data_IF_910768388557
#
_entry.id   IF_910768388557
#
_cell.length_a   1.000
_cell.length_b   1.000
_cell.length_c   1.000
_cell.angle_alpha   90.00
_cell.angle_beta   90.00
_cell.angle_gamma   90.00
#
_symmetry.space_group_name_H-M   'P 1'
#
loop_
_entity.id
_entity.type
_entity.pdbx_description
1 polymer ?
#
# COMPACT_ATOMS: atom_id res chain seq x y z
N UNK A 1 5.32 -37.71 -34.78
CA UNK A 1 4.57 -37.74 -33.03
C UNK A 1 6.16 -37.60 -31.84
N UNK A 2 7.01 -37.90 -31.97
CA UNK A 2 8.05 -37.48 -30.87
C UNK A 2 8.38 -36.07 -30.55
N UNK A 3 8.58 -35.52 -31.91
CA UNK A 3 8.99 -33.99 -32.22
C UNK A 3 7.80 -33.04 -31.72
N UNK A 4 6.53 -33.63 -31.68
CA UNK A 4 5.81 -32.66 -31.22
C UNK A 4 5.29 -32.46 -29.83
N UNK A 5 5.74 -33.90 -29.47
CA UNK A 5 5.83 -33.79 -28.21
C UNK A 5 6.57 -33.30 -27.61
N UNK A 6 7.69 -33.46 -27.83
CA UNK A 6 8.86 -32.31 -27.48
C UNK A 6 8.70 -31.18 -27.57
N UNK A 7 8.01 -30.33 -28.77
CA UNK A 7 7.48 -28.94 -29.05
C UNK A 7 6.80 -28.50 -27.56
N UNK A 8 5.35 -29.57 -27.57
CA UNK A 8 5.05 -29.14 -26.69
C UNK A 8 5.13 -29.00 -25.08
N UNK A 9 5.68 -29.82 -25.16
CA UNK A 9 6.79 -30.01 -23.31
C UNK A 9 7.40 -28.88 -23.29
N UNK A 10 8.09 -28.49 -24.34
CA UNK A 10 8.79 -27.17 -24.23
C UNK A 10 8.21 -25.39 -24.17
N UNK A 11 7.03 -25.49 -24.78
CA UNK A 11 5.94 -25.04 -24.86
C UNK A 11 5.05 -24.82 -23.09
N UNK A 12 5.52 -25.58 -22.95
CA UNK A 12 4.51 -25.88 -21.12
C UNK A 12 5.62 -25.33 -20.03
N UNK A 13 6.50 -25.57 -20.18
CA UNK A 13 8.11 -25.42 -19.70
C UNK A 13 8.23 -24.00 -19.34
N UNK A 14 7.57 -23.05 -20.65
CA UNK A 14 8.52 -21.63 -21.22
C UNK A 14 6.82 -20.95 -20.13
N UNK A 15 6.03 -21.48 -19.56
CA UNK A 15 4.32 -20.67 -19.04
C UNK A 15 4.70 -20.93 -17.37
N UNK A 16 5.47 -21.88 -17.40
CA UNK A 16 5.60 -22.45 -15.37
C UNK A 16 6.32 -20.88 -14.87
N UNK A 17 5.42 -20.18 -14.40
CA UNK A 17 6.12 -19.14 -13.12
C UNK A 17 4.98 -17.79 -13.05
N UNK A 18 3.85 -17.32 -13.16
CA UNK A 18 3.38 -16.33 -12.94
C UNK A 18 3.45 -16.26 -10.85
N UNK A 19 4.67 -15.65 -10.59
CA UNK A 19 4.80 -16.10 -9.10
C UNK A 19 3.74 -14.89 -8.70
N UNK A 20 2.71 -15.39 -8.08
CA UNK A 20 1.65 -14.74 -7.61
C UNK A 20 2.23 -13.68 -6.32
N UNK A 21 2.53 -12.60 -6.41
CA UNK A 21 3.04 -11.75 -6.50
C UNK A 21 2.61 -11.27 -4.33
N UNK A 22 2.90 -11.08 -3.35
CA UNK A 22 2.40 -11.14 -1.94
C UNK A 22 2.01 -9.88 -1.87
N UNK A 23 1.23 -9.68 -1.07
CA UNK A 23 1.09 -7.83 -0.48
C UNK A 23 1.72 -8.01 0.83
N UNK A 24 1.50 -6.86 1.28
CA UNK A 24 1.54 -6.10 2.41
C UNK A 24 0.65 -5.05 3.11
N UNK A 25 0.42 -5.60 4.39
CA UNK A 25 -0.53 -4.89 5.16
C UNK A 25 0.43 -4.51 6.24
N UNK A 26 -0.13 -3.09 6.27
CA UNK A 26 0.87 -1.93 6.72
C UNK A 26 -0.48 -1.22 8.49
N UNK A 27 -0.32 -2.20 9.48
CA UNK A 27 -1.44 -2.07 10.24
C UNK A 27 -1.82 -0.49 10.69
N UNK A 28 -2.63 -0.04 11.32
CA UNK A 28 -3.26 1.11 11.40
C UNK A 28 -3.94 1.27 12.75
N UNK A 29 -4.47 0.06 13.74
CA UNK A 29 -4.56 -0.11 14.98
C UNK A 29 -3.33 0.04 15.96
N UNK A 30 -3.68 -0.57 17.28
CA UNK A 30 -2.66 -0.25 18.35
C UNK A 30 -1.47 -1.10 17.84
N UNK A 31 -1.31 -1.80 17.10
CA UNK A 31 -0.11 -2.76 16.80
C UNK A 31 1.09 -2.29 15.79
N UNK A 32 0.49 -0.69 15.38
CA UNK A 32 1.14 -0.22 14.85
C UNK A 32 2.53 0.69 15.76
N UNK A 33 3.78 0.65 14.89
CA UNK A 33 4.94 1.05 16.08
C UNK A 33 5.07 2.54 15.71
N UNK A 34 4.76 3.28 14.57
CA UNK A 34 4.57 4.66 14.36
C UNK A 34 3.48 4.60 12.99
N UNK A 35 2.81 5.25 13.68
CA UNK A 35 1.79 5.90 12.95
C UNK A 35 1.97 6.61 11.66
N UNK A 36 2.54 8.27 11.90
CA UNK A 36 2.35 9.16 10.95
C UNK A 36 3.91 8.44 9.87
N UNK A 37 4.72 7.74 10.31
CA UNK A 37 5.87 7.53 9.65
C UNK A 37 5.09 6.06 8.44
N UNK A 38 4.38 5.84 8.99
CA UNK A 38 3.42 4.20 8.62
C UNK A 38 3.12 5.54 7.36
N UNK A 39 2.22 6.42 7.40
CA UNK A 39 1.77 7.34 6.23
C UNK A 39 2.42 7.92 5.16
N UNK A 40 4.20 8.36 6.21
CA UNK A 40 5.00 8.56 5.05
C UNK A 40 5.86 7.51 3.77
N UNK A 41 5.75 5.96 4.61
CA UNK A 41 5.71 4.99 3.85
C UNK A 41 5.03 4.96 2.51
N UNK A 42 3.80 4.87 2.74
CA UNK A 42 2.57 4.70 1.57
C UNK A 42 2.82 5.62 0.81
N UNK A 43 2.33 7.26 1.51
CA UNK A 43 3.28 8.53 0.66
C UNK A 43 4.37 8.17 -0.13
N UNK A 44 5.24 7.77 -0.01
CA UNK A 44 6.49 7.35 -0.59
C UNK A 44 6.38 6.14 -1.93
N UNK A 45 5.88 5.26 -1.20
CA UNK A 45 5.22 4.06 -1.94
C UNK A 45 4.59 4.95 -3.26
N UNK A 46 3.39 5.51 -3.39
CA UNK A 46 2.88 6.13 -4.39
C UNK A 46 3.04 7.23 -4.70
N UNK A 47 4.22 7.71 -4.02
CA UNK A 47 4.80 8.78 -5.35
C UNK A 47 5.79 8.18 -6.09
N UNK A 48 6.52 7.32 -5.73
CA UNK A 48 7.29 6.06 -6.46
C UNK A 48 6.35 5.58 -8.15
N UNK A 49 5.65 5.79 -7.62
CA UNK A 49 3.82 5.17 -9.28
C UNK A 49 3.77 3.98 -8.72
N UNK A 50 3.79 3.42 -7.51
CA UNK A 50 3.04 2.12 -7.15
C UNK A 50 1.69 2.03 -6.16
N UNK A 51 1.07 1.76 -6.73
CA UNK A 51 -0.43 2.15 -6.12
C UNK A 51 -0.06 1.38 -4.78
N UNK A 52 -1.18 1.50 -4.27
CA UNK A 52 -1.84 1.09 -2.81
C UNK A 52 -3.50 1.39 -2.68
N UNK A 53 -3.52 0.62 -1.45
CA UNK A 53 -5.04 0.39 -0.78
C UNK A 53 -5.25 0.58 0.34
N UNK A 54 -5.97 2.05 0.63
CA UNK A 54 -6.91 1.83 2.36
C UNK A 54 -7.85 1.78 2.41
N UNK A 55 -7.85 0.60 3.68
CA UNK A 55 -8.93 -0.66 3.51
C UNK A 55 -8.99 0.66 5.30
N UNK A 56 -10.50 1.17 4.68
CA UNK A 56 -11.07 2.38 5.35
C UNK A 56 -12.17 1.58 6.79
N UNK A 57 -11.87 1.76 7.55
CA UNK A 57 -12.39 1.30 9.08
C UNK A 57 -12.08 -0.40 9.06
N UNK A 58 -11.07 -0.42 8.27
CA UNK A 58 -10.46 -1.62 8.78
C UNK A 58 -8.49 -1.57 9.72
N UNK A 59 -8.64 -2.42 10.83
CA UNK A 59 -7.70 -2.53 11.73
C UNK A 59 -7.08 -0.96 11.51
N UNK A 60 -7.68 0.29 11.93
CA UNK A 60 -7.39 1.41 12.06
C UNK A 60 -7.32 2.15 10.77
N UNK A 61 -7.68 1.91 9.48
CA UNK A 61 -7.14 2.52 8.54
C UNK A 61 -6.30 1.79 7.88
N UNK A 62 -6.17 0.49 7.37
CA UNK A 62 -4.96 -0.18 7.50
C UNK A 62 -4.80 0.41 6.21
N UNK A 63 -3.02 0.16 5.58
CA UNK A 63 -3.01 0.46 4.16
C UNK A 63 -2.49 -1.22 3.56
N UNK A 64 -2.51 -1.98 2.40
CA UNK A 64 -2.17 -2.84 1.83
C UNK A 64 -1.83 -2.12 0.32
N UNK A 65 -0.51 -2.98 -0.05
CA UNK A 65 0.39 -2.64 -1.24
C UNK A 65 1.07 -3.87 -1.67
N UNK A 66 1.30 -3.73 -3.04
CA UNK A 66 2.14 -5.04 -3.54
C UNK A 66 3.69 -5.43 -3.07
N UNK A 67 3.67 -6.49 -2.41
CA UNK A 67 5.30 -6.47 -1.99
C UNK A 67 6.09 -6.38 -2.72
N UNK A 68 7.29 -4.69 -2.48
CA UNK A 68 8.47 -4.69 -3.14
C UNK A 68 9.43 -4.57 -2.12
N UNK A 69 10.39 -4.87 -2.29
CA UNK A 69 11.73 -4.52 -1.59
C UNK A 69 12.07 -3.03 -0.85
N UNK A 70 11.69 -2.10 -1.61
CA UNK A 70 12.14 -0.71 -1.16
C UNK A 70 10.81 -0.43 -0.20
N UNK A 71 9.65 -0.70 0.10
CA UNK A 71 8.51 -0.60 1.09
C UNK A 71 8.94 -0.70 1.95
N UNK A 72 9.54 -2.57 2.10
CA UNK A 72 10.03 -3.51 3.29
C UNK A 72 11.26 -3.12 3.75
N UNK A 73 11.87 -2.08 3.77
CA UNK A 73 13.50 -1.40 3.47
C UNK A 73 13.31 -0.07 4.34
N UNK A 74 12.02 0.87 3.18
CA UNK A 74 11.73 1.94 3.88
C UNK A 74 10.87 2.17 5.33
N UNK A 75 9.88 0.65 5.39
CA UNK A 75 9.12 0.60 6.79
C UNK A 75 10.43 0.52 7.81
N UNK A 76 11.29 -0.27 7.72
CA UNK A 76 11.91 -1.21 8.76
C UNK A 76 13.23 0.22 9.12
N UNK A 77 13.57 0.87 8.27
CA UNK A 77 14.32 1.79 8.81
C UNK A 77 13.70 3.34 9.77
N UNK A 78 12.44 2.93 8.97
CA UNK A 78 11.03 3.85 10.05
C UNK A 78 10.52 3.38 11.36
N UNK A 79 11.24 2.30 11.75
CA UNK A 79 10.59 1.06 12.77
C UNK A 79 8.79 1.66 12.83
N UNK A 80 7.94 1.18 11.38
CA UNK A 80 7.12 1.21 11.11
C UNK A 80 6.75 -0.51 11.17
N UNK A 81 5.59 -1.06 11.62
CA UNK A 81 4.99 -2.07 11.65
C UNK A 81 4.55 -2.68 10.24
N UNK A 82 5.21 -3.87 9.68
CA UNK A 82 4.35 -4.25 8.15
C UNK A 82 4.36 -5.94 8.59
N UNK A 83 3.25 -6.42 7.78
CA UNK A 83 3.07 -7.70 7.84
C UNK A 83 2.95 -8.26 6.50
N UNK A 84 3.47 -9.33 5.78
CA UNK A 84 3.67 -9.90 4.67
C UNK A 84 2.27 -11.08 4.73
N UNK A 85 1.26 -10.20 3.71
CA UNK A 85 -0.02 -11.45 3.69
C UNK A 85 0.44 -12.14 2.09
N UNK A 86 -0.12 -13.47 2.22
CA UNK A 86 -0.57 -14.12 0.67
C UNK A 86 -1.50 -13.54 0.02
N UNK A 87 -1.73 -13.70 -1.52
CA UNK A 87 -2.66 -13.18 -2.02
C UNK A 87 -4.01 -13.73 -1.83
N UNK A 88 -4.36 -14.77 -0.97
CA UNK A 88 -5.40 -15.51 -0.61
C UNK A 88 -5.83 -14.91 0.32
N UNK A 89 -4.69 -14.66 1.53
CA UNK A 89 -5.35 -13.81 2.66
C UNK A 89 -5.52 -11.99 2.15
N UNK A 90 -5.14 -11.98 1.58
CA UNK A 90 -5.45 -10.24 0.75
C UNK A 90 -6.98 -9.92 0.10
N UNK A 91 -6.97 -11.36 -0.64
CA UNK A 91 -8.25 -11.15 -1.27
C UNK A 91 -9.80 -11.66 -0.07
N UNK A 92 -9.56 -11.98 1.14
CA UNK A 92 -10.26 -13.05 2.21
C UNK A 92 -10.16 -11.22 3.00
N UNK A 93 -9.21 -10.65 3.04
CA UNK A 93 -9.34 -9.40 3.51
C UNK A 93 -10.14 -8.18 2.97
N UNK A 94 -10.25 -8.34 1.94
CA UNK A 94 -11.01 -7.65 0.52
C UNK A 94 -12.10 -8.23 0.85
N UNK A 95 -12.58 -8.81 0.80
CA UNK A 95 -13.77 -9.84 0.51
C UNK A 95 -14.91 -9.50 2.21
N UNK A 96 -14.06 -9.56 3.04
CA UNK A 96 -14.53 -9.10 4.67
C UNK A 96 -15.17 -7.42 4.82
N UNK A 97 -14.18 -6.24 4.24
CA UNK A 97 -13.99 -4.91 3.83
C UNK A 97 -15.55 -4.44 3.46
N UNK A 98 -15.80 -5.65 1.66
CA UNK A 98 -16.48 -4.75 0.72
C UNK A 98 -18.13 -5.80 1.19
N UNK A 99 -18.13 -6.29 2.51
CA UNK A 99 -18.79 -7.19 2.79
C UNK A 99 -20.36 -6.03 3.21
N UNK A 100 -21.57 -6.75 2.59
CA UNK A 100 -22.79 -6.31 2.89
C UNK A 100 -23.13 -5.89 4.10
N UNK A 101 -23.74 -4.69 4.69
CA UNK A 101 -23.50 -4.56 5.42
C UNK A 101 -22.08 -3.41 6.87
N UNK A 102 -21.17 -4.25 6.03
CA UNK A 102 -20.01 -3.30 6.96
C UNK A 102 -20.08 -2.09 6.54
N UNK A 103 -19.10 -0.95 7.74
CA UNK A 103 -19.31 0.19 7.73
C UNK A 103 -17.64 0.15 6.86
N UNK A 104 -17.07 -0.57 6.09
CA UNK A 104 -15.67 -0.61 5.66
C UNK A 104 -15.65 -0.24 4.10
N UNK A 105 -14.67 0.20 3.59
CA UNK A 105 -14.47 -0.01 2.40
C UNK A 105 -12.80 0.31 1.70
N UNK A 106 -12.36 -0.54 0.64
CA UNK A 106 -11.32 0.14 0.09
C UNK A 106 -11.32 1.02 -1.00
N UNK A 107 -10.40 1.90 -0.90
CA UNK A 107 -9.95 3.08 -1.66
C UNK A 107 -8.86 2.46 -2.36
N UNK A 108 -8.84 2.59 -3.22
CA UNK A 108 -7.63 2.85 -3.99
C UNK A 108 -6.46 4.43 -4.30
N UNK A 109 -5.54 4.09 -4.17
CA UNK A 109 -4.78 5.29 -3.83
C UNK A 109 -3.57 4.90 -4.90
N UNK A 110 -3.80 5.75 -5.92
CA UNK A 110 -2.82 6.10 -7.18
C UNK A 110 -1.97 6.83 -7.33
N UNK A 111 -2.32 8.21 -6.74
CA UNK A 111 -1.47 9.42 -7.03
C UNK A 111 -1.18 9.88 -5.87
N UNK A 112 -0.06 10.31 -4.97
CA UNK A 112 0.30 11.08 -4.35
C UNK A 112 -0.40 12.33 -4.09
N UNK A 113 -1.24 12.52 -2.72
CA UNK A 113 -2.04 13.98 -2.83
C UNK A 113 -0.90 15.00 -3.37
N UNK A 114 -1.08 16.28 -3.50
CA UNK A 114 -0.33 17.60 -3.24
C UNK A 114 -0.95 18.12 -2.15
N UNK A 115 0.13 19.16 -1.23
CA UNK A 115 -0.62 19.37 -0.11
C UNK A 115 -0.40 21.10 -0.54
N UNK A 116 -1.28 21.70 -0.39
CA UNK A 116 -1.25 23.00 -0.85
C UNK A 116 -1.41 24.33 0.57
N UNK A 117 -0.17 24.94 0.83
CA UNK A 117 0.28 25.96 2.23
C UNK A 117 -0.38 27.11 1.51
N UNK A 118 -1.47 27.31 2.01
CA UNK A 118 -1.64 28.98 1.81
C UNK A 118 -1.16 29.56 3.42
N UNK A 119 -0.28 30.77 2.48
CA UNK A 119 0.47 31.90 3.66
C UNK A 119 -0.13 33.45 3.02
N UNK A 120 -0.92 34.15 4.00
CA UNK A 120 -0.75 35.49 3.64
C UNK A 120 0.43 36.35 3.31
N UNK A 121 0.27 37.38 2.16
CA UNK A 121 1.45 37.95 1.31
C UNK A 121 2.46 38.76 2.54
N UNK A 122 1.78 38.67 3.83
CA UNK A 122 2.63 39.89 4.85
C UNK A 122 2.80 38.98 5.91
N UNK A 123 3.20 37.63 6.20
CA UNK A 123 2.94 36.67 6.94
C UNK A 123 5.00 37.21 7.46
N UNK A 124 5.08 37.20 8.78
CA UNK A 124 5.99 37.94 9.41
C UNK A 124 6.91 36.37 10.09
N UNK A 125 7.89 36.10 10.14
CA UNK A 125 9.06 35.35 10.74
C UNK A 125 8.15 34.28 11.89
N UNK A 126 7.60 34.77 12.90
CA UNK A 126 6.75 34.43 13.91
C UNK A 126 5.24 34.03 13.86
N UNK A 127 4.62 34.32 12.52
CA UNK A 127 3.62 34.21 12.05
C UNK A 127 3.65 32.37 11.49
N UNK A 128 3.92 31.91 11.68
CA UNK A 128 4.14 30.47 11.67
C UNK A 128 2.94 29.55 12.05
N UNK A 129 2.18 29.75 12.98
CA UNK A 129 0.92 29.55 13.18
C UNK A 129 0.01 29.42 12.36
N UNK A 130 -0.05 30.46 11.26
CA UNK A 130 -1.08 30.59 10.49
C UNK A 130 -0.54 30.28 8.81
N UNK A 131 -0.44 29.06 8.66
CA UNK A 131 -0.64 28.12 7.72
C UNK A 131 -1.14 26.94 7.80
N UNK A 132 -2.32 27.09 6.57
CA UNK A 132 -3.56 26.67 6.56
C UNK A 132 -2.87 25.70 5.04
N UNK A 133 -2.72 23.95 5.92
CA UNK A 133 -2.21 22.90 4.85
C UNK A 133 -3.36 22.30 4.32
N UNK A 134 -3.93 22.34 2.59
CA UNK A 134 -5.38 21.31 2.15
C UNK A 134 -4.16 20.58 1.55
#
# INVERSE_FOLDING_TARGET
MKRFIFTIFTLLLLFGGAKAQQQVLIPMDASQTDHLKAYGVIFNHIKDGFPAKWLLNYRGGSFMAVIDNDIIRKARLRNVSLETVSNSEAASIIAEIESPGSNTSVVNLEKAPRIAVYTPDQALPWDDAVTLAL
#
